data_IF_802953905751
#
_entry.id   IF_802953905751
#
_cell.length_a   1.000
_cell.length_b   1.000
_cell.length_c   1.000
_cell.angle_alpha   90.00
_cell.angle_beta   90.00
_cell.angle_gamma   90.00
#
_symmetry.space_group_name_H-M   'P 1'
#
loop_
_entity.id
_entity.type
_entity.pdbx_description
1 polymer ?
#
# COMPACT_ATOMS: atom_id res chain seq x y z
N UNK A 1 -23.97 -21.19 24.27
CA UNK A 1 -25.12 -22.36 24.13
C UNK A 1 -25.00 -22.95 25.34
N UNK A 2 -26.20 -22.16 26.06
CA UNK A 2 -26.59 -22.47 27.91
C UNK A 2 -27.00 -24.31 27.29
N UNK A 3 -26.80 -25.52 27.34
CA UNK A 3 -27.15 -26.13 27.47
C UNK A 3 -27.95 -26.73 28.81
N UNK A 4 -29.25 -26.97 28.44
CA UNK A 4 -30.55 -26.55 29.47
C UNK A 4 -29.94 -28.45 30.03
N UNK A 5 -28.93 -28.23 31.00
CA UNK A 5 -28.42 -29.79 31.73
C UNK A 5 -29.59 -30.03 32.38
N UNK A 6 -30.81 -30.81 31.91
CA UNK A 6 -31.87 -31.32 32.75
C UNK A 6 -30.89 -32.59 34.08
N UNK A 7 -30.47 -31.99 35.01
CA UNK A 7 -29.75 -33.05 36.09
C UNK A 7 -31.01 -34.26 36.39
N UNK A 8 -30.62 -35.49 35.91
CA UNK A 8 -31.25 -36.46 36.33
C UNK A 8 -31.65 -36.75 37.86
N UNK A 9 -32.73 -36.95 38.02
CA UNK A 9 -33.47 -37.07 39.53
C UNK A 9 -32.47 -38.05 40.20
N UNK A 10 -31.98 -37.91 41.09
CA UNK A 10 -31.14 -38.29 42.31
C UNK A 10 -32.29 -39.90 42.90
N UNK A 11 -31.61 -40.91 42.59
CA UNK A 11 -31.83 -42.15 42.90
C UNK A 11 -32.60 -41.83 44.47
N UNK A 12 -31.49 -41.08 45.09
CA UNK A 12 -32.18 -41.36 46.59
C UNK A 12 -33.12 -40.11 47.12
N UNK A 13 -33.00 -38.87 45.73
CA UNK A 13 -34.62 -38.48 45.90
C UNK A 13 -35.99 -38.92 45.41
N UNK A 14 -35.66 -39.68 44.11
CA UNK A 14 -36.89 -40.34 44.42
C UNK A 14 -37.29 -41.95 45.08
N UNK A 15 -36.12 -42.00 46.15
CA UNK A 15 -36.63 -43.21 47.54
C UNK A 15 -37.17 -42.61 48.61
N UNK A 16 -37.12 -41.12 49.10
CA UNK A 16 -37.49 -40.42 49.65
C UNK A 16 -39.18 -40.01 49.31
N UNK A 17 -39.12 -39.52 48.24
CA UNK A 17 -40.51 -39.18 47.63
C UNK A 17 -41.25 -40.53 47.81
N UNK A 18 -40.78 -42.18 47.23
CA UNK A 18 -41.48 -42.65 47.27
C UNK A 18 -41.82 -43.49 48.96
N UNK A 19 -41.17 -43.15 49.83
CA UNK A 19 -41.37 -43.18 51.42
C UNK A 19 -42.14 -42.59 51.69
N UNK A 20 -42.16 -41.55 51.47
CA UNK A 20 -43.06 -40.53 51.65
C UNK A 20 -44.84 -40.96 51.25
N UNK A 21 -44.69 -41.19 50.23
CA UNK A 21 -46.33 -41.73 49.36
C UNK A 21 -46.49 -42.28 50.44
N UNK A 22 -45.60 -43.81 50.17
CA UNK A 22 -45.95 -45.11 51.03
C UNK A 22 -46.68 -44.39 52.96
N UNK A 23 -45.66 -43.89 53.11
CA UNK A 23 -46.51 -43.72 54.75
C UNK A 23 -47.49 -42.81 54.89
N UNK A 24 -47.97 -41.92 53.75
CA UNK A 24 -49.45 -41.52 53.41
C UNK A 24 -50.31 -42.61 53.07
N UNK A 25 -50.26 -43.49 52.02
CA UNK A 25 -51.05 -44.54 51.37
C UNK A 25 -51.51 -44.97 53.21
N UNK A 26 -50.11 -45.54 53.64
CA UNK A 26 -50.42 -46.51 54.83
C UNK A 26 -51.44 -46.07 55.91
N UNK A 27 -51.38 -44.42 56.46
CA UNK A 27 -51.85 -43.74 57.00
C UNK A 27 -53.64 -43.55 56.73
N UNK A 28 -53.51 -43.22 55.49
CA UNK A 28 -54.84 -43.23 55.14
C UNK A 28 -55.66 -44.76 55.19
N UNK A 29 -55.15 -45.81 54.83
CA UNK A 29 -55.47 -47.34 55.16
C UNK A 29 -55.72 -47.43 56.72
N UNK A 30 -55.06 -46.82 57.45
CA UNK A 30 -54.82 -46.80 58.73
C UNK A 30 -56.58 -46.18 59.49
N UNK A 31 -56.46 -45.26 58.39
CA UNK A 31 -57.72 -44.33 59.25
C UNK A 31 -59.05 -45.11 58.64
N UNK A 32 -59.30 -45.82 57.45
CA UNK A 32 -60.35 -46.46 56.86
C UNK A 32 -60.75 -47.65 58.19
N UNK A 33 -59.63 -48.48 58.11
CA UNK A 33 -59.46 -49.48 59.35
C UNK A 33 -60.26 -48.81 60.62
N UNK A 34 -59.85 -48.07 61.33
CA UNK A 34 -60.38 -47.25 62.18
C UNK A 34 -60.28 -48.27 63.81
N UNK A 35 -58.91 -48.69 63.91
CA UNK A 35 -58.86 -49.60 64.67
C UNK A 35 -57.77 -49.09 65.78
N UNK A 36 -58.04 -48.49 66.81
CA UNK A 36 -56.94 -48.28 68.16
C UNK A 36 -55.28 -48.91 67.44
N UNK A 37 -54.98 -50.07 67.36
CA UNK A 37 -53.60 -50.75 67.49
C UNK A 37 -52.89 -50.37 66.04
N UNK A 38 -53.97 -50.20 64.89
CA UNK A 38 -54.03 -50.04 63.39
C UNK A 38 -53.28 -48.68 63.52
N UNK A 39 -54.01 -47.94 63.97
CA UNK A 39 -53.43 -46.10 64.17
C UNK A 39 -51.94 -46.13 64.56
N UNK A 40 -52.03 -46.55 66.10
CA UNK A 40 -50.55 -46.35 66.49
C UNK A 40 -49.44 -47.49 65.67
N UNK A 41 -49.96 -48.12 64.66
CA UNK A 41 -48.71 -48.95 63.99
C UNK A 41 -48.68 -47.68 62.69
N UNK A 42 -49.93 -47.21 62.22
CA UNK A 42 -49.85 -46.29 60.79
C UNK A 42 -48.87 -45.11 61.51
N UNK A 43 -49.13 -44.19 62.78
CA UNK A 43 -48.44 -43.06 62.27
C UNK A 43 -47.31 -43.69 63.23
N UNK A 44 -46.63 -44.56 63.85
CA UNK A 44 -45.21 -45.01 64.17
C UNK A 44 -44.51 -44.97 62.77
N UNK A 45 -45.01 -45.84 61.61
CA UNK A 45 -44.64 -45.88 60.77
C UNK A 45 -44.26 -45.01 60.19
N UNK A 46 -45.24 -43.73 59.75
CA UNK A 46 -45.31 -42.38 59.57
C UNK A 46 -44.22 -41.75 59.66
N UNK A 47 -44.09 -41.89 61.32
CA UNK A 47 -42.54 -41.01 61.71
C UNK A 47 -41.29 -41.22 61.47
N UNK A 48 -41.32 -42.92 61.62
CA UNK A 48 -39.93 -43.55 60.83
C UNK A 48 -39.58 -43.24 59.60
N UNK A 49 -40.55 -43.62 58.96
CA UNK A 49 -40.31 -43.35 57.60
C UNK A 49 -39.92 -41.81 57.28
N UNK A 50 -40.83 -40.52 57.76
CA UNK A 50 -40.58 -39.00 57.89
C UNK A 50 -39.31 -38.46 58.33
N UNK A 51 -38.32 -39.35 59.29
CA UNK A 51 -37.00 -39.27 59.77
C UNK A 51 -36.19 -39.68 59.18
N UNK A 52 -36.53 -40.98 58.19
CA UNK A 52 -35.68 -41.71 57.10
C UNK A 52 -35.53 -40.51 56.13
N UNK A 53 -36.78 -40.21 55.50
CA UNK A 53 -36.84 -39.60 54.23
C UNK A 53 -36.12 -37.62 54.44
N UNK A 54 -36.11 -37.31 55.90
CA UNK A 54 -35.75 -35.91 55.59
C UNK A 54 -34.07 -36.19 55.91
N UNK A 55 -33.39 -37.55 56.15
CA UNK A 55 -32.12 -37.62 56.08
C UNK A 55 -31.64 -37.73 55.55
N UNK A 56 -32.11 -38.38 54.21
CA UNK A 56 -31.66 -39.02 52.43
C UNK A 56 -31.60 -37.19 52.18
N UNK A 57 -32.66 -36.74 52.11
CA UNK A 57 -32.86 -35.45 51.71
C UNK A 57 -31.71 -34.19 51.87
N UNK A 58 -31.60 -33.96 53.47
CA UNK A 58 -30.59 -33.76 53.98
C UNK A 58 -29.91 -33.67 53.37
N UNK A 59 -28.69 -34.78 53.56
CA UNK A 59 -27.79 -35.64 53.14
C UNK A 59 -26.99 -35.07 51.52
N UNK A 60 -28.41 -35.27 50.43
CA UNK A 60 -28.29 -34.74 49.41
C UNK A 60 -28.33 -33.61 48.89
N UNK A 61 -28.93 -32.75 49.54
CA UNK A 61 -28.69 -31.51 49.70
C UNK A 61 -27.24 -30.69 50.37
N UNK A 62 -26.59 -31.70 51.04
CA UNK A 62 -25.37 -31.08 51.60
C UNK A 62 -24.30 -31.49 50.51
N UNK A 63 -24.39 -32.58 50.04
CA UNK A 63 -23.64 -33.33 48.99
C UNK A 63 -23.78 -32.29 47.75
N UNK A 64 -25.37 -31.90 47.16
CA UNK A 64 -25.19 -31.20 46.12
C UNK A 64 -24.71 -29.70 46.54
N UNK A 65 -24.76 -28.95 47.57
CA UNK A 65 -24.10 -27.98 47.57
C UNK A 65 -22.43 -27.72 47.70
N UNK A 66 -22.32 -28.67 47.86
CA UNK A 66 -20.54 -29.30 48.26
C UNK A 66 -20.08 -29.35 46.43
N UNK A 67 -20.96 -30.24 45.72
CA UNK A 67 -20.37 -30.52 43.85
C UNK A 67 -20.85 -28.66 43.50
N UNK A 68 -21.72 -28.40 44.33
CA UNK A 68 -22.03 -26.47 43.48
C UNK A 68 -20.91 -25.78 43.28
N UNK A 69 -19.93 -25.62 44.95
CA UNK A 69 -19.13 -24.97 45.30
C UNK A 69 -17.80 -25.35 44.57
N UNK A 70 -17.84 -26.19 44.19
CA UNK A 70 -16.38 -27.19 43.60
C UNK A 70 -16.64 -26.51 41.77
N UNK A 71 -17.61 -26.98 41.65
CA UNK A 71 -18.31 -26.72 40.23
C UNK A 71 -18.28 -25.51 39.99
N UNK A 72 -18.47 -24.60 40.71
CA UNK A 72 -18.54 -22.74 40.65
C UNK A 72 -16.71 -22.45 40.79
N UNK A 73 -15.83 -23.15 41.66
CA UNK A 73 -14.78 -22.89 41.28
C UNK A 73 -13.77 -23.53 40.61
N UNK A 74 -13.98 -24.23 40.21
CA UNK A 74 -13.69 -25.01 38.79
C UNK A 74 -13.68 -23.96 37.13
N UNK A 75 -15.26 -23.19 37.00
CA UNK A 75 -15.39 -22.62 36.57
C UNK A 75 -15.41 -21.30 36.35
N UNK A 76 -14.69 -20.85 37.79
CA UNK A 76 -13.90 -19.29 37.92
C UNK A 76 -12.36 -19.20 37.09
N UNK A 77 -11.81 -20.60 37.82
CA UNK A 77 -10.81 -20.83 37.22
C UNK A 77 -10.02 -20.93 35.82
N UNK A 78 -11.38 -21.96 35.09
CA UNK A 78 -11.23 -21.90 34.21
C UNK A 78 -11.14 -21.04 33.36
N UNK A 79 -12.31 -19.72 33.66
CA UNK A 79 -12.37 -19.08 32.97
C UNK A 79 -11.37 -17.76 33.29
N UNK A 80 -10.87 -17.58 34.50
CA UNK A 80 -9.73 -17.24 34.81
C UNK A 80 -8.30 -17.54 33.83
N UNK A 81 -8.42 -18.86 33.22
CA UNK A 81 -7.35 -19.18 32.41
C UNK A 81 -7.51 -18.65 31.13
N UNK A 82 -8.42 -19.31 30.75
CA UNK A 82 -8.86 -18.59 29.15
C UNK A 82 -9.09 -17.17 29.61
N UNK A 83 -9.24 -16.06 30.19
CA UNK A 83 -8.91 -14.83 30.08
C UNK A 83 -7.40 -14.54 29.84
N UNK A 84 -6.75 -15.01 30.54
CA UNK A 84 -5.09 -15.04 30.54
C UNK A 84 -4.85 -15.12 29.55
N UNK A 85 -4.97 -15.99 28.82
CA UNK A 85 -4.58 -17.01 27.66
C UNK A 85 -4.86 -15.69 26.63
N UNK A 86 -6.12 -15.49 26.53
CA UNK A 86 -6.76 -14.45 25.63
C UNK A 86 -6.05 -12.81 25.58
N UNK A 87 -5.82 -12.84 27.03
CA UNK A 87 -4.69 -11.31 26.84
C UNK A 87 -3.43 -11.74 26.58
N UNK A 88 -2.53 -12.89 26.80
CA UNK A 88 -1.74 -12.74 26.19
C UNK A 88 -1.28 -12.94 24.47
N UNK A 89 -2.33 -13.48 23.94
CA UNK A 89 -2.96 -13.53 22.16
C UNK A 89 -3.06 -12.02 22.01
N UNK A 90 -3.32 -11.52 22.91
CA UNK A 90 -4.14 -10.23 22.35
C UNK A 90 -2.50 -8.87 22.30
N UNK A 91 -1.84 -9.37 23.33
CA UNK A 91 -0.81 -8.55 23.26
C UNK A 91 0.54 -9.39 22.29
N UNK A 92 0.69 -10.22 22.38
CA UNK A 92 1.30 -10.94 20.99
C UNK A 92 0.73 -10.43 19.53
N UNK A 93 -0.58 -10.22 19.08
CA UNK A 93 -0.90 -9.43 18.89
C UNK A 93 -0.87 -8.13 18.20
N UNK A 94 -0.92 -7.26 19.20
CA UNK A 94 -0.79 -6.36 19.11
C UNK A 94 0.91 -5.61 19.23
N UNK A 95 1.55 -6.47 19.87
CA UNK A 95 3.10 -6.38 19.45
C UNK A 95 3.53 -6.50 17.93
N UNK A 96 3.31 -7.82 17.54
CA UNK A 96 3.28 -8.22 16.32
C UNK A 96 2.63 -7.12 14.77
N UNK A 97 1.45 -6.17 15.32
CA UNK A 97 1.23 -5.37 14.56
C UNK A 97 1.51 -3.95 14.61
N UNK A 98 2.38 -3.70 15.72
CA UNK A 98 2.48 -2.09 15.96
C UNK A 98 4.21 -2.90 15.60
N UNK A 99 4.88 -3.98 15.46
CA UNK A 99 5.97 -3.77 14.62
C UNK A 99 5.82 -4.15 13.06
N UNK A 100 4.48 -4.57 12.28
CA UNK A 100 4.45 -4.52 10.92
C UNK A 100 4.53 -3.00 10.52
N UNK A 101 3.98 -2.11 11.47
CA UNK A 101 3.23 -0.52 10.87
C UNK A 101 4.41 -0.06 11.12
N UNK A 102 5.78 -0.36 12.40
CA UNK A 102 6.94 0.58 12.26
C UNK A 102 7.88 0.15 11.13
N UNK A 103 7.93 -1.09 10.33
CA UNK A 103 8.29 -1.67 9.30
C UNK A 103 7.77 -0.69 8.47
N UNK A 104 6.52 -0.62 8.20
CA UNK A 104 5.79 0.05 6.85
C UNK A 104 6.27 1.46 6.90
N UNK A 105 6.06 1.96 7.92
CA UNK A 105 6.33 3.68 8.32
C UNK A 105 8.25 4.41 7.60
N UNK A 106 9.11 3.05 8.18
CA UNK A 106 10.26 3.23 7.58
C UNK A 106 10.17 3.24 6.41
N UNK A 107 9.65 2.15 5.40
CA UNK A 107 9.48 1.95 4.48
C UNK A 107 9.38 3.21 3.26
N UNK A 108 7.76 3.67 3.93
CA UNK A 108 7.42 4.87 3.55
C UNK A 108 8.08 6.02 3.53
N UNK A 109 9.20 6.32 4.78
CA UNK A 109 10.21 6.93 4.97
C UNK A 109 11.45 7.55 4.01
N UNK A 110 11.51 5.97 3.47
CA UNK A 110 12.81 5.59 2.38
C UNK A 110 12.49 5.77 0.86
N UNK A 111 10.86 5.72 1.08
CA UNK A 111 10.07 5.93 -0.44
C UNK A 111 9.90 7.83 -0.49
N UNK A 112 9.89 7.97 0.34
CA UNK A 112 9.25 9.40 0.63
C UNK A 112 10.61 10.49 -0.25
N UNK A 113 12.25 9.75 0.56
CA UNK A 113 13.17 10.50 0.54
C UNK A 113 13.64 10.19 -1.34
N UNK A 114 13.82 9.02 -1.32
CA UNK A 114 14.23 8.52 -2.70
C UNK A 114 13.49 9.42 -4.18
N UNK A 115 12.02 9.91 -3.56
CA UNK A 115 11.06 10.48 -4.42
C UNK A 115 11.51 11.65 -4.69
N UNK A 116 12.16 12.28 -3.47
CA UNK A 116 12.48 14.05 -3.34
C UNK A 116 13.72 13.88 -4.23
N UNK A 117 14.59 13.32 -3.67
CA UNK A 117 16.13 12.72 -4.62
C UNK A 117 15.56 12.55 -5.93
N UNK A 118 15.39 12.18 -6.36
CA UNK A 118 14.76 11.27 -8.22
C UNK A 118 13.87 12.91 -8.75
N UNK A 119 13.23 13.53 -7.54
CA UNK A 119 12.22 15.12 -8.44
C UNK A 119 13.91 16.08 -8.55
N UNK A 120 14.95 16.28 -7.21
CA UNK A 120 15.84 16.72 -7.31
C UNK A 120 16.65 16.41 -8.49
N UNK A 121 16.65 15.58 -9.09
CA UNK A 121 17.72 14.75 -9.82
C UNK A 121 17.24 15.09 -11.71
N UNK A 122 15.57 15.47 -11.68
CA UNK A 122 15.19 15.26 -12.36
C UNK A 122 14.93 16.98 -13.00
N UNK A 123 14.85 17.74 -12.13
CA UNK A 123 14.91 19.51 -11.73
C UNK A 123 16.68 19.75 -12.58
N UNK A 124 17.66 19.11 -12.33
CA UNK A 124 19.01 19.39 -12.40
C UNK A 124 19.17 18.67 -13.87
N UNK A 125 18.40 17.62 -14.78
CA UNK A 125 18.80 16.87 -15.53
C UNK A 125 17.83 18.50 -16.26
N UNK A 126 16.52 18.89 -16.25
CA UNK A 126 15.82 19.70 -17.08
C UNK A 126 16.53 20.87 -17.13
N UNK A 127 17.15 21.59 -16.03
CA UNK A 127 17.83 22.40 -16.03
C UNK A 127 19.32 22.15 -17.40
N UNK A 128 19.87 21.02 -17.28
CA UNK A 128 21.19 21.17 -18.46
C UNK A 128 20.46 20.63 -19.49
N UNK A 129 19.40 19.97 -19.95
CA UNK A 129 18.39 20.33 -21.11
C UNK A 129 18.28 21.45 -21.38
N UNK A 130 18.16 22.35 -20.35
CA UNK A 130 17.67 23.69 -21.30
C UNK A 130 18.99 24.88 -21.60
N UNK A 131 20.07 24.60 -21.09
CA UNK A 131 21.26 24.65 -20.98
C UNK A 131 21.71 24.38 -22.66
N UNK A 132 21.76 23.34 -22.99
CA UNK A 132 22.40 22.88 -23.85
C UNK A 132 21.34 23.12 -24.85
N UNK A 133 20.09 23.17 -24.77
CA UNK A 133 19.21 23.58 -25.91
C UNK A 133 19.37 25.27 -26.11
N UNK A 134 19.79 26.14 -25.03
CA UNK A 134 20.08 27.17 -25.59
C UNK A 134 21.65 27.75 -26.35
N UNK A 135 22.75 26.47 -25.59
CA UNK A 135 23.83 26.43 -26.70
C UNK A 135 23.42 25.75 -27.68
N UNK A 136 23.02 25.30 -28.16
CA UNK A 136 22.58 24.41 -29.93
C UNK A 136 22.21 25.66 -30.49
N UNK A 137 20.89 26.41 -29.78
CA UNK A 137 20.13 27.81 -30.36
C UNK A 137 21.28 28.74 -31.09
N UNK A 138 22.04 29.11 -30.02
CA UNK A 138 23.52 30.15 -30.19
C UNK A 138 24.08 29.25 -31.24
N UNK A 139 24.35 27.98 -31.34
CA UNK A 139 25.66 27.94 -32.79
C UNK A 139 25.21 27.65 -33.78
N UNK A 140 23.71 27.18 -33.93
CA UNK A 140 22.50 27.45 -34.90
C UNK A 140 22.67 28.73 -35.73
N UNK A 141 22.13 29.73 -34.63
CA UNK A 141 22.50 31.58 -34.94
C UNK A 141 24.00 31.70 -35.74
N UNK A 142 24.99 31.09 -34.86
CA UNK A 142 25.96 31.62 -35.34
C UNK A 142 26.57 30.88 -36.50
N UNK A 143 26.17 29.26 -37.14
CA UNK A 143 26.51 28.68 -38.45
C UNK A 143 25.52 29.53 -39.37
N UNK A 144 24.30 29.77 -39.32
CA UNK A 144 23.74 30.74 -40.02
C UNK A 144 24.11 31.88 -40.35
N UNK A 145 24.50 32.95 -39.79
CA UNK A 145 25.44 33.98 -39.94
C UNK A 145 26.72 33.90 -40.43
N UNK A 146 27.66 33.09 -40.01
CA UNK A 146 28.30 32.11 -41.40
C UNK A 146 28.25 32.01 -42.45
N UNK A 147 27.23 31.13 -42.58
CA UNK A 147 26.76 30.97 -43.95
C UNK A 147 26.08 32.30 -45.12
N UNK A 148 25.56 33.27 -44.21
CA UNK A 148 25.54 34.53 -45.14
C UNK A 148 27.01 34.82 -45.43
N UNK A 149 27.48 35.63 -44.58
CA UNK A 149 29.15 36.45 -44.41
C UNK A 149 29.51 35.37 -45.90
N UNK A 150 29.29 33.84 -45.62
CA UNK A 150 30.43 33.38 -47.01
C UNK A 150 29.74 33.59 -48.34
N UNK A 151 28.37 33.29 -48.44
CA UNK A 151 27.46 33.83 -49.49
C UNK A 151 27.62 35.44 -50.31
N UNK A 152 27.76 36.48 -48.78
CA UNK A 152 27.80 38.31 -49.48
C UNK A 152 29.45 37.71 -50.12
N UNK A 153 30.84 37.24 -49.51
CA UNK A 153 31.93 37.37 -49.38
C UNK A 153 31.98 36.54 -50.83
N UNK A 154 31.40 35.32 -51.38
CA UNK A 154 31.27 34.57 -52.84
C UNK A 154 30.54 35.87 -53.44
N UNK A 155 30.01 36.45 -53.12
CA UNK A 155 28.64 37.32 -54.26
C UNK A 155 30.18 38.57 -54.21
N UNK A 156 30.55 39.01 -53.51
CA UNK A 156 31.83 40.11 -53.61
C UNK A 156 33.02 39.50 -54.80
N UNK A 157 33.31 38.22 -54.39
CA UNK A 157 34.64 37.87 -55.10
C UNK A 157 33.95 37.24 -56.83
N UNK A 158 32.76 37.41 -57.05
CA UNK A 158 32.11 37.22 -58.18
C UNK A 158 32.17 38.51 -59.10
N UNK A 159 31.53 39.41 -58.58
CA UNK A 159 31.77 41.16 -58.77
C UNK A 159 33.45 41.59 -59.06
N UNK A 160 34.37 41.03 -58.09
CA UNK A 160 35.84 41.70 -58.38
C UNK A 160 36.17 40.63 -59.86
N UNK A 161 36.09 39.33 -59.77
CA UNK A 161 36.39 38.50 -60.83
C UNK A 161 36.30 38.95 -62.13
N UNK A 162 34.36 39.77 -62.06
CA UNK A 162 33.87 40.11 -63.44
C UNK A 162 34.72 41.79 -63.84
N UNK A 163 34.29 42.44 -62.47
CA UNK A 163 35.14 43.88 -62.95
C UNK A 163 37.06 43.54 -63.43
N UNK A 164 37.96 42.36 -62.92
CA UNK A 164 38.95 42.46 -63.50
C UNK A 164 38.97 41.81 -64.75
N UNK A 165 37.71 40.56 -65.38
CA UNK A 165 37.84 40.76 -66.73
C UNK A 165 37.22 41.77 -67.26
N UNK A 166 36.67 42.54 -67.10
CA UNK A 166 35.97 43.72 -68.00
C UNK A 166 37.35 44.73 -67.98
N UNK A 167 38.12 45.03 -66.98
CA UNK A 167 39.29 46.21 -66.85
C UNK A 167 40.33 45.37 -68.08
N UNK A 168 40.60 43.77 -67.83
CA UNK A 168 41.36 42.58 -69.04
C UNK A 168 41.39 43.14 -70.11
N UNK A 169 39.22 43.02 -70.43
CA UNK A 169 39.20 43.36 -72.02
C UNK A 169 39.18 44.44 -72.52
N UNK A 170 38.98 45.69 -71.43
CA UNK A 170 39.44 47.04 -71.56
C UNK A 170 41.08 47.18 -72.19
N UNK A 171 41.74 46.27 -71.63
CA UNK A 171 43.40 46.78 -71.51
C UNK A 171 43.71 46.25 -72.86
N UNK A 172 42.90 45.23 -73.16
CA UNK A 172 43.38 44.18 -74.79
C UNK A 172 42.46 45.10 -75.95
N UNK A 173 41.62 46.03 -75.43
CA UNK A 173 40.74 46.49 -76.25
C UNK A 173 41.62 47.94 -76.97
N UNK A 174 41.97 48.64 -75.46
CA UNK A 174 42.99 49.53 -75.82
C UNK A 174 44.38 49.08 -76.37
N UNK A 175 45.19 48.19 -75.92
CA UNK A 175 46.13 47.97 -76.74
C UNK A 175 45.96 47.66 -78.23
N UNK A 176 44.86 46.98 -79.00
CA UNK A 176 44.61 47.02 -80.12
C UNK A 176 44.24 48.13 -80.81
N UNK A 177 43.68 49.22 -80.38
CA UNK A 177 43.42 50.59 -81.11
C UNK A 177 45.06 51.07 -80.55
N UNK A 178 45.65 51.02 -80.26
CA UNK A 178 47.26 51.80 -80.12
C UNK A 178 47.93 51.28 -81.60
N UNK A 179 48.14 49.60 -81.65
CA UNK A 179 48.86 49.15 -82.72
C UNK A 179 47.46 49.60 -83.83
N UNK A 180 46.59 49.69 -83.92
CA UNK A 180 45.88 50.32 -84.83
C UNK A 180 46.38 51.34 -85.29
N UNK A 181 46.51 52.27 -84.67
CA UNK A 181 47.21 53.75 -84.89
C UNK A 181 48.64 53.90 -85.56
N UNK A 182 49.27 53.03 -84.52
CA UNK A 182 50.62 52.46 -84.78
C UNK A 182 51.00 52.44 -86.49
N UNK A 183 49.87 51.39 -86.83
CA UNK A 183 49.91 50.99 -88.12
C UNK A 183 49.28 51.74 -89.30
N UNK A 184 48.47 52.97 -88.80
CA UNK A 184 48.11 53.65 -89.78
C UNK A 184 48.49 54.97 -89.68
N UNK A 185 49.81 55.57 -88.53
CA UNK A 185 50.59 56.38 -88.39
C UNK A 185 52.07 56.37 -90.21
N UNK A 186 52.31 54.97 -89.64
CA UNK A 186 53.67 54.41 -90.73
C UNK A 186 52.77 53.92 -92.02
N UNK A 187 52.06 53.38 -92.39
CA UNK A 187 50.85 53.19 -93.40
C UNK A 187 51.20 55.20 -94.44
N UNK A 188 50.80 56.18 -93.06
CA UNK A 188 51.10 57.42 -93.52
C UNK A 188 52.47 57.71 -94.05
N UNK A 189 53.19 57.08 -93.34
CA UNK A 189 54.41 57.95 -93.95
C UNK A 189 55.20 57.05 -94.99
N UNK A 190 54.66 55.77 -94.83
CA UNK A 190 54.88 55.74 -96.59
C UNK A 190 54.15 56.14 -97.31
N UNK A 191 53.40 56.53 -97.44
CA UNK A 191 52.56 57.30 -98.59
C UNK A 191 52.89 58.46 -98.70
N UNK A 192 53.56 59.40 -97.62
CA UNK A 192 54.82 60.78 -97.56
C UNK A 192 55.77 60.16 -98.50
N UNK A 193 56.18 58.88 -98.29
CA UNK A 193 57.53 58.66 -98.89
C UNK A 193 57.26 58.01 -100.14
N UNK A 194 56.17 57.58 -101.03
CA UNK A 194 56.00 57.29 -102.20
C UNK A 194 55.59 58.63 -103.17
N UNK A 195 55.05 59.55 -102.33
CA UNK A 195 55.20 60.89 -103.02
C UNK A 195 56.32 61.56 -103.57
N UNK A 196 57.30 61.34 -102.94
CA UNK A 196 58.84 62.15 -102.60
C UNK A 196 59.60 61.46 -103.69
N UNK A 197 59.11 60.80 -104.62
CA UNK A 197 59.91 59.93 -105.75
C UNK A 197 59.38 60.46 -107.20
#
# INVERSE_FOLDING_TARGET
MASTRRNPRSRRALGATGLLITAVLVAIAGIVVSTVPVLIAATTYAVLTGVIAARLLSNELAERRRTWSLERSVMVDDNRRAAVARSREHIEFANHMSSKIMLREAQLDELRDSLVTAEIDLAKVRERVSEERARSKALEADTEAAKSDLESAQFDLARALDALAESESAELDARAQLLAWEQTASDNEHRQHDRSA
#
